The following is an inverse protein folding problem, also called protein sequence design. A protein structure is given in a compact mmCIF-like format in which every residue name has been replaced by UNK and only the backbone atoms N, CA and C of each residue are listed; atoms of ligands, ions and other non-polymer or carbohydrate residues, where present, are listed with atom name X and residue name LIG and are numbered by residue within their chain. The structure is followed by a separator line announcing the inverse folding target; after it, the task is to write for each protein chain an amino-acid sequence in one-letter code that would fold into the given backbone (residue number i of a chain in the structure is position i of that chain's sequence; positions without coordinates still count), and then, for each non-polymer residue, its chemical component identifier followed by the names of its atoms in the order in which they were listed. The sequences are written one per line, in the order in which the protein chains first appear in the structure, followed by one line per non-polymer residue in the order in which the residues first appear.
data_IF_810604361982
#
_entry.id   IF_810604361982
#
_cell.length_a   1.000
_cell.length_b   1.000
_cell.length_c   1.000
_cell.angle_alpha   90.00
_cell.angle_beta   90.00
_cell.angle_gamma   90.00
#
_symmetry.space_group_name_H-M   'P 1'
#
loop_
_entity.id
_entity.type
_entity.pdbx_description
1 polymer ?
#
# COMPACT_ATOMS: atom_id res chain seq x y z
N UNK A 1 -4.53 15.73 17.45
CA UNK A 1 -3.97 15.95 16.30
C UNK A 1 -3.03 15.41 15.59
N UNK A 2 -3.47 15.30 13.90
CA UNK A 2 -3.52 14.07 13.41
C UNK A 2 -2.43 14.91 12.90
N UNK A 3 -1.54 14.67 12.55
CA UNK A 3 0.26 15.34 11.95
C UNK A 3 0.37 15.10 10.93
N UNK A 4 0.02 16.29 9.90
CA UNK A 4 -0.16 16.79 8.37
C UNK A 4 1.06 15.32 7.68
N UNK A 5 2.17 15.14 8.61
CA UNK A 5 2.76 13.77 8.25
C UNK A 5 2.20 12.46 7.53
N UNK A 6 1.19 12.09 8.30
CA UNK A 6 1.12 10.65 8.11
C UNK A 6 -0.22 10.44 7.02
N UNK A 7 -0.53 11.22 5.97
CA UNK A 7 -0.55 11.06 4.26
C UNK A 7 -0.14 10.23 3.87
N UNK A 8 -0.97 9.41 3.85
CA UNK A 8 -0.44 7.89 2.42
C UNK A 8 -0.39 8.49 1.30
N UNK A 9 0.30 8.28 0.19
CA UNK A 9 -0.07 8.90 -0.82
C UNK A 9 -1.30 8.17 -1.84
N UNK A 10 -1.97 8.58 -2.27
CA UNK A 10 -2.95 7.74 -3.22
C UNK A 10 -2.69 8.22 -4.78
N UNK A 11 -2.20 8.90 -4.92
CA UNK A 11 -1.91 9.58 -6.16
C UNK A 11 -0.42 10.25 -6.54
N UNK A 12 0.07 10.46 -7.47
CA UNK A 12 1.48 10.71 -8.12
C UNK A 12 1.73 12.36 -7.65
N UNK A 13 0.44 12.99 -7.65
CA UNK A 13 0.60 14.38 -6.87
C UNK A 13 0.95 14.45 -5.77
N UNK A 14 0.28 13.64 -4.88
CA UNK A 14 0.63 13.31 -3.12
C UNK A 14 2.30 12.39 -3.08
N UNK A 15 1.99 11.81 -3.83
CA UNK A 15 3.70 11.41 -3.86
C UNK A 15 4.75 12.42 -3.90
N UNK A 16 4.35 13.40 -5.06
CA UNK A 16 5.67 14.43 -5.03
C UNK A 16 5.41 15.53 -4.00
N UNK A 17 4.32 15.57 -3.58
CA UNK A 17 4.91 16.51 -2.34
C UNK A 17 4.81 16.37 -1.49
N UNK A 18 5.36 14.47 -1.20
CA UNK A 18 5.67 13.65 0.28
C UNK A 18 7.21 13.83 -0.11
N UNK A 19 7.82 13.83 -1.51
CA UNK A 19 9.22 13.39 -2.46
C UNK A 19 9.96 15.05 -1.98
N UNK A 20 9.01 16.02 -2.25
CA UNK A 20 9.70 17.40 -1.70
C UNK A 20 9.83 17.78 -0.10
N UNK A 21 8.82 17.13 0.59
CA UNK A 21 8.88 17.02 2.31
C UNK A 21 10.19 16.66 2.88
N UNK A 22 10.51 15.24 2.20
CA UNK A 22 11.40 14.28 2.95
C UNK A 22 12.61 15.25 2.58
N UNK A 23 12.88 15.66 0.94
CA UNK A 23 13.98 15.76 0.62
C UNK A 23 14.94 16.94 1.09
N UNK A 24 13.58 17.86 2.13
CA UNK A 24 14.00 18.85 2.95
C UNK A 24 14.89 18.46 3.93
N UNK A 25 14.66 17.19 4.10
CA UNK A 25 15.90 16.38 5.37
C UNK A 25 17.33 15.95 5.18
N UNK A 26 17.73 16.61 4.34
CA UNK A 26 19.18 16.57 3.56
C UNK A 26 19.19 15.09 3.51
N UNK A 27 18.57 13.64 3.54
CA UNK A 27 18.49 12.48 3.45
C UNK A 27 18.45 11.76 1.83
N UNK A 28 18.74 11.30 1.24
CA UNK A 28 18.34 10.54 -0.11
C UNK A 28 16.94 10.07 -0.13
N UNK A 29 16.25 10.28 -0.78
CA UNK A 29 14.54 9.78 -0.73
C UNK A 29 14.26 9.20 -2.13
N UNK A 30 13.51 8.30 -2.61
CA UNK A 30 13.44 7.50 -3.65
C UNK A 30 11.76 7.95 -3.82
N UNK A 31 11.64 7.86 -5.27
CA UNK A 31 10.44 7.83 -5.38
C UNK A 31 8.93 6.51 -5.22
N UNK A 32 10.06 5.68 -5.60
CA UNK A 32 9.42 4.21 -5.68
C UNK A 32 9.56 3.55 -4.56
N UNK A 33 10.70 4.01 -3.40
CA UNK A 33 10.22 3.58 -2.08
C UNK A 33 8.98 4.44 -1.61
N UNK A 34 8.88 5.62 -1.44
CA UNK A 34 7.91 6.35 -1.42
C UNK A 34 6.32 5.41 -1.64
N UNK A 35 6.12 5.36 -2.85
CA UNK A 35 4.76 4.79 -3.48
C UNK A 35 4.86 2.99 -3.52
N UNK A 36 6.06 2.04 -2.94
CA UNK A 36 6.13 0.98 -2.42
C UNK A 36 5.40 1.49 -1.09
N UNK A 37 5.62 2.03 -0.46
CA UNK A 37 5.23 2.16 1.33
C UNK A 37 3.90 2.12 1.35
N UNK A 38 3.40 3.13 0.35
CA UNK A 38 2.11 4.25 0.03
C UNK A 38 1.07 2.70 -0.34
N UNK A 39 1.60 1.78 -1.13
CA UNK A 39 0.85 0.87 -1.73
C UNK A 39 0.66 -0.29 0.00
N UNK A 40 1.85 -0.52 0.46
CA UNK A 40 1.24 -1.59 1.60
C UNK A 40 0.84 -0.75 2.36
N UNK A 41 0.96 0.48 2.89
CA UNK A 41 -0.11 1.20 3.79
C UNK A 41 -1.28 1.06 3.53
N UNK A 42 -1.58 1.86 2.06
CA UNK A 42 -3.34 1.81 1.72
C UNK A 42 -3.51 0.18 1.52
N UNK A 43 -3.06 -1.29 1.58
CA UNK A 43 -3.71 -2.30 1.48
C UNK A 43 -4.33 -2.84 2.74
N UNK A 44 -2.43 -1.94 3.73
CA UNK A 44 -3.47 -2.63 5.32
C UNK A 44 -4.38 -1.93 5.84
N UNK A 45 -4.61 -0.86 5.31
CA UNK A 45 -5.71 -0.08 5.77
C UNK A 45 -7.31 -0.48 5.60
N UNK A 46 -6.81 -0.79 4.27
CA UNK A 46 -8.12 -1.72 3.51
C UNK A 46 -8.21 -2.86 3.76
N UNK A 47 -7.62 -3.68 4.40
CA UNK A 47 -7.26 -5.11 5.12
C UNK A 47 -8.33 -4.73 6.64
N UNK A 48 -7.70 -3.51 7.23
CA UNK A 48 -8.13 -3.14 8.34
C UNK A 48 -9.70 -2.63 8.69
N UNK A 49 -9.51 -1.88 7.63
CA UNK A 49 -10.94 -1.80 7.74
C UNK A 49 -12.31 -2.77 7.15
N UNK A 50 -11.66 -3.90 6.57
CA UNK A 50 -12.39 -4.80 6.11
C UNK A 50 -12.94 -5.91 7.35
N UNK A 51 -11.79 -5.97 8.06
CA UNK A 51 -11.48 -7.39 8.63
C UNK A 51 -12.69 -7.04 10.02
N UNK A 52 -13.29 -6.23 10.44
CA UNK A 52 -13.83 -5.67 11.65
C UNK A 52 -13.12 -6.63 12.79
N UNK A 53 -11.88 -6.71 12.90
CA UNK A 53 -11.35 -7.23 14.15
C UNK A 53 -10.38 -8.37 13.96
N UNK A 54 -10.04 -8.66 12.62
CA UNK A 54 -9.09 -9.79 12.26
C UNK A 54 -7.65 -8.91 12.36
N UNK A 55 -6.64 -9.33 12.31
CA UNK A 55 -5.50 -9.32 12.35
C UNK A 55 -4.69 -9.57 11.55
N UNK A 56 -4.75 -9.10 10.47
CA UNK A 56 -3.89 -9.90 8.75
C UNK A 56 -3.27 -8.79 8.66
N UNK A 57 -2.07 -9.32 8.27
CA UNK A 57 -1.05 -7.88 7.78
C UNK A 57 -0.59 -8.28 6.55
N UNK A 58 -0.60 -7.24 5.20
CA UNK A 58 -0.26 -7.52 4.13
C UNK A 58 1.05 -7.17 4.25
N UNK A 59 1.93 -7.98 3.38
CA UNK A 59 3.60 -7.57 3.47
C UNK A 59 3.93 -7.57 1.80
N UNK A 60 4.05 -6.50 1.21
CA UNK A 60 4.86 -6.18 -0.11
C UNK A 60 6.14 -7.00 -0.02
N UNK A 61 6.36 -7.94 -1.28
CA UNK A 61 7.72 -8.37 -1.45
C UNK A 61 7.39 -8.34 -3.13
N UNK A 62 8.46 -7.68 -3.38
CA UNK A 62 8.55 -7.35 -4.87
C UNK A 62 7.22 -7.05 -6.24
N UNK A 63 6.59 -7.97 -6.73
CA UNK A 63 5.36 -8.05 -7.73
C UNK A 63 4.50 -8.56 -6.65
N UNK A 64 4.37 -9.02 -5.61
CA UNK A 64 3.12 -9.51 -4.74
C UNK A 64 3.12 -9.29 -3.45
N UNK A 65 1.78 -8.55 -3.35
CA UNK A 65 1.23 -8.77 -1.82
C UNK A 65 1.28 -10.00 -1.19
N UNK A 66 1.88 -10.06 0.32
CA UNK A 66 1.33 -11.62 0.59
C UNK A 66 0.29 -11.12 1.99
N UNK A 67 -0.42 -12.02 2.33
CA UNK A 67 -1.58 -12.00 3.74
C UNK A 67 -1.42 -13.30 4.46
N UNK A 68 -0.72 -12.43 5.81
CA UNK A 68 -0.50 -12.93 7.20
C UNK A 68 -1.74 -13.02 8.23
N UNK A 69 -2.12 -14.15 8.96
CA UNK A 69 -2.75 -14.20 9.65
C UNK A 69 -2.15 -13.86 10.91
N UNK A 70 -2.76 -14.46 12.38
CA UNK A 70 -2.27 -14.54 13.72
C UNK A 70 -0.78 -15.39 13.51
N UNK A 71 0.09 -15.29 14.08
CA UNK A 71 1.23 -16.16 14.30
C UNK A 71 2.26 -16.02 12.87
N UNK A 72 1.78 -15.28 11.57
CA UNK A 72 2.75 -14.93 10.72
C UNK A 72 2.29 -15.86 9.57
N UNK A 73 1.12 -16.68 9.91
CA UNK A 73 0.84 -17.89 8.69
C UNK A 73 0.39 -17.30 7.74
N UNK A 74 0.99 -17.55 6.44
CA UNK A 74 0.37 -16.97 5.07
C UNK A 74 -0.90 -17.64 4.74
N UNK A 75 -1.43 -17.23 4.63
CA UNK A 75 -3.09 -17.01 4.48
C UNK A 75 -3.23 -17.05 2.61
N UNK A 76 -2.81 -15.99 2.09
CA UNK A 76 -2.67 -15.77 0.66
C UNK A 76 -1.80 -14.87 0.01
N UNK A 77 -1.66 -14.50 -1.16
CA UNK A 77 -1.23 -13.72 -2.31
C UNK A 77 -2.03 -13.33 -3.23
N UNK A 78 -1.42 -12.07 -4.48
CA UNK A 78 -1.41 -11.13 -5.03
C UNK A 78 -0.96 -10.82 -5.55
N UNK A 79 -0.52 -11.05 -7.01
CA UNK A 79 0.32 -9.92 -8.35
C UNK A 79 -0.18 -8.57 -8.28
N UNK A 80 0.63 -8.03 -8.94
CA UNK A 80 0.64 -6.46 -9.91
C UNK A 80 -0.06 -7.03 -10.91
N UNK A 81 -0.45 -5.78 -11.68
CA UNK A 81 -0.87 -6.29 -12.91
C UNK A 81 -0.02 -6.37 -14.21
N UNK A 82 0.82 -5.01 -13.98
CA UNK A 82 1.98 -5.05 -14.54
C UNK A 82 3.42 -5.79 -13.96
N UNK A 83 4.44 -4.83 -14.45
CA UNK A 83 5.97 -5.43 -13.77
C UNK A 83 6.13 -5.44 -12.63
N UNK A 84 5.76 -3.92 -11.72
CA UNK A 84 5.42 -4.13 -10.01
C UNK A 84 4.03 -3.18 -9.95
N UNK A 85 3.80 -3.32 -8.85
CA UNK A 85 2.75 -1.97 -8.00
C UNK A 85 3.10 -0.81 -7.59
N UNK A 86 4.63 -0.55 -8.53
CA UNK A 86 4.96 1.13 -8.35
C UNK A 86 4.70 1.12 -9.62
N UNK A 87 4.95 0.35 -11.03
CA UNK A 87 4.39 0.68 -12.23
C UNK A 87 2.82 0.78 -11.84
N UNK A 88 1.97 0.07 -11.30
CA UNK A 88 0.53 0.15 -11.54
C UNK A 88 -0.01 1.41 -10.83
N UNK A 89 0.76 1.88 -9.87
CA UNK A 89 0.25 3.20 -8.75
C UNK A 89 0.74 4.41 -10.18
N UNK A 90 2.06 4.76 -10.73
CA UNK A 90 1.86 5.70 -11.86
C UNK A 90 1.37 5.61 -13.19
N UNK A 91 1.10 4.50 -13.06
CA UNK A 91 0.03 4.23 -14.71
C UNK A 91 -1.61 4.48 -14.50
N UNK A 92 -1.80 3.97 -13.22
CA UNK A 92 -3.26 4.50 -13.02
C UNK A 92 -3.49 4.17 -11.07
N UNK A 93 -3.40 5.29 -10.69
CA UNK A 93 -3.36 5.04 -9.08
C UNK A 93 -5.23 4.73 -8.68
N UNK A 94 -5.60 5.33 -9.15
CA UNK A 94 -7.24 5.38 -8.92
C UNK A 94 -7.65 3.60 -8.87
N UNK A 95 -6.72 3.18 -10.23
CA UNK A 95 -7.31 1.54 -10.75
C UNK A 95 -6.59 0.34 -9.47
N UNK A 96 -5.32 0.44 -9.29
CA UNK A 96 -5.16 0.12 -8.33
C UNK A 96 -5.38 -0.01 -7.10
N UNK A 97 -5.79 1.28 -6.52
CA UNK A 97 -6.50 1.52 -5.41
C UNK A 97 -7.88 0.86 -5.09
N UNK A 98 -9.05 0.89 -6.30
CA UNK A 98 -10.05 0.22 -6.20
C UNK A 98 -9.86 -1.34 -6.27
N UNK A 99 -8.99 -2.12 -6.97
CA UNK A 99 -8.29 -3.28 -6.76
C UNK A 99 -7.63 -4.13 -5.54
N UNK A 100 -7.14 -2.97 -5.00
CA UNK A 100 -6.59 -3.19 -3.44
C UNK A 100 -7.52 -3.86 -2.15
N UNK A 101 -8.44 -2.61 -2.34
CA UNK A 101 -10.08 -2.45 -1.37
C UNK A 101 -10.47 -3.94 -1.85
N UNK A 102 -10.73 -4.02 -3.16
CA UNK A 102 -11.13 -5.41 -3.42
C UNK A 102 -10.48 -6.01 -3.45
N UNK A 103 -9.43 -6.40 -2.98
CA UNK A 103 -8.43 -7.90 -2.38
C UNK A 103 -8.81 -8.01 -0.82
N UNK A 104 -8.41 -6.68 -0.81
CA UNK A 104 -9.22 -6.93 1.25
C UNK A 104 -10.25 -7.12 1.67
N UNK A 105 -11.65 -6.77 0.84
CA UNK A 105 -12.85 -7.19 0.45
C UNK A 105 -12.85 -8.91 0.62
N UNK A 106 -11.78 -9.09 -0.15
CA UNK A 106 -12.28 -10.63 -0.82
C UNK A 106 -11.62 -11.48 0.34
N UNK A 107 -10.33 -11.03 0.78
CA UNK A 107 -9.82 -11.43 1.92
C UNK A 107 -10.80 -11.81 3.76
N UNK A 108 -11.19 -10.71 3.77
CA UNK A 108 -11.90 -10.58 5.51
C UNK A 108 -13.42 -11.24 5.00
N UNK A 109 -13.73 -12.02 3.77
CA UNK A 109 -14.61 -12.45 3.70
C UNK A 109 -14.64 -13.93 3.52
N UNK A 110 -13.19 -14.53 3.54
CA UNK A 110 -12.62 -15.70 2.86
C UNK A 110 -12.61 -16.42 4.53
#
# INVERSE_FOLDING_TARGET
MILMSELIPENMDEVNYKFNELSKSGKPVDIDDIISKSVSDLFQMYLESAEEGHYDTGELDGDTINVYGIGHVKQCSFKSKGASFVEDFKNNSIELLLRLEEQADKIARS
#
